data_IF_257399492079
#
_entry.id   IF_257399492079
#
_cell.length_a   1.000
_cell.length_b   1.000
_cell.length_c   1.000
_cell.angle_alpha   90.00
_cell.angle_beta   90.00
_cell.angle_gamma   90.00
#
_symmetry.space_group_name_H-M   'P 1'
#
loop_
_entity.id
_entity.type
_entity.pdbx_description
1 polymer ?
#
# COMPACT_ATOMS: atom_id res chain seq x y z
N UNK A 1 11.93 1.03 0.50
CA UNK A 1 10.84 -0.61 0.03
C UNK A 1 10.35 -0.94 1.45
N UNK A 2 9.32 -1.77 1.23
CA UNK A 2 8.44 -2.11 2.13
C UNK A 2 7.80 -3.26 2.17
N UNK A 3 6.65 -3.80 2.48
CA UNK A 3 5.42 -5.06 2.58
C UNK A 3 4.93 -5.08 1.87
N UNK A 4 4.10 -3.61 0.68
CA UNK A 4 3.64 -3.48 -0.34
C UNK A 4 4.88 -4.10 -1.39
N UNK A 5 5.76 -3.89 -1.58
CA UNK A 5 6.90 -4.49 -2.46
C UNK A 5 6.75 -5.87 -2.42
N UNK A 6 6.42 -6.54 -1.55
CA UNK A 6 6.26 -7.94 -1.27
C UNK A 6 5.57 -8.30 -1.85
N UNK A 7 4.36 -7.71 -1.39
CA UNK A 7 2.90 -8.20 -1.95
C UNK A 7 2.86 -8.23 -3.49
N UNK A 8 3.63 -7.11 -4.07
CA UNK A 8 3.62 -6.90 -5.13
C UNK A 8 4.64 -8.17 -6.29
N UNK A 9 5.41 -8.41 -5.43
CA UNK A 9 6.21 -9.34 -6.10
C UNK A 9 5.74 -10.77 -6.05
N UNK A 10 4.89 -11.09 -5.60
CA UNK A 10 3.63 -12.54 -5.24
C UNK A 10 3.48 -12.91 -6.91
N UNK A 11 3.28 -11.22 -7.75
CA UNK A 11 2.82 -11.64 -8.86
C UNK A 11 3.55 -12.88 -9.67
N UNK A 12 4.97 -12.39 -9.98
CA UNK A 12 6.18 -12.72 -10.77
C UNK A 12 5.66 -14.08 -10.14
N UNK A 13 6.69 -14.98 -8.79
CA UNK A 13 5.95 -16.31 -8.02
C UNK A 13 4.79 -16.67 -8.27
N UNK A 14 4.03 -16.16 -7.55
CA UNK A 14 2.79 -16.90 -9.01
C UNK A 14 2.66 -17.11 -10.93
N UNK A 15 3.23 -16.37 -11.20
CA UNK A 15 3.50 -16.89 -12.64
C UNK A 15 4.91 -17.92 -13.25
N UNK A 16 5.50 -17.79 -12.22
CA UNK A 16 6.50 -18.84 -12.22
C UNK A 16 6.26 -20.38 -12.16
N UNK A 17 5.39 -20.20 -10.64
CA UNK A 17 4.70 -21.45 -10.12
C UNK A 17 3.42 -21.79 -11.38
N UNK A 18 2.90 -21.10 -11.93
CA UNK A 18 2.13 -20.98 -13.07
C UNK A 18 2.31 -21.87 -14.10
N UNK A 19 4.00 -21.29 -14.68
CA UNK A 19 4.42 -21.93 -15.84
C UNK A 19 5.28 -22.87 -15.81
N UNK A 20 5.78 -23.25 -14.15
CA UNK A 20 6.91 -24.65 -14.15
C UNK A 20 6.87 -25.54 -13.03
N UNK A 21 5.59 -25.33 -12.22
CA UNK A 21 5.06 -25.86 -11.18
C UNK A 21 6.08 -25.60 -10.17
N UNK A 22 7.27 -25.12 -10.09
CA UNK A 22 8.53 -25.04 -9.54
C UNK A 22 8.12 -23.48 -8.32
N UNK A 23 8.71 -23.40 -6.93
CA UNK A 23 8.44 -22.90 -5.73
C UNK A 23 9.58 -21.66 -6.31
N UNK A 24 9.60 -20.59 -5.51
CA UNK A 24 10.72 -19.44 -5.97
C UNK A 24 11.20 -19.24 -4.85
N UNK A 25 12.29 -18.53 -4.34
CA UNK A 25 12.71 -18.27 -3.34
C UNK A 25 13.99 -17.35 -2.81
N UNK A 26 13.64 -15.59 -1.97
CA UNK A 26 14.58 -15.44 -2.18
C UNK A 26 15.97 -15.93 -1.77
N UNK A 27 17.40 -15.67 -1.72
CA UNK A 27 18.56 -15.96 -1.60
C UNK A 27 18.72 -14.76 -0.11
N UNK A 28 18.53 -13.67 0.27
CA UNK A 28 19.15 -12.67 0.56
C UNK A 28 18.19 -12.01 1.79
N UNK A 29 16.85 -12.32 1.75
CA UNK A 29 16.04 -12.19 2.98
C UNK A 29 14.91 -12.93 3.31
N UNK A 30 13.92 -13.22 3.62
CA UNK A 30 12.67 -13.34 4.27
C UNK A 30 11.42 -12.47 4.26
N UNK A 31 10.44 -12.18 3.63
CA UNK A 31 9.15 -11.10 4.33
C UNK A 31 8.42 -12.26 4.76
N UNK A 32 7.61 -11.37 5.70
CA UNK A 32 6.63 -12.37 6.50
C UNK A 32 5.61 -12.33 5.48
N UNK A 33 5.33 -11.88 4.20
CA UNK A 33 3.92 -11.45 3.21
C UNK A 33 4.18 -12.86 2.76
N UNK A 34 5.27 -13.52 2.57
CA UNK A 34 5.19 -14.91 1.97
C UNK A 34 4.67 -16.00 2.68
N UNK A 35 4.94 -16.25 3.95
CA UNK A 35 4.98 -16.71 4.97
C UNK A 35 3.74 -18.20 4.85
N UNK A 36 2.60 -17.55 4.20
CA UNK A 36 1.71 -18.66 3.84
C UNK A 36 1.36 -18.55 2.41
N UNK A 37 2.80 -18.27 1.39
CA UNK A 37 1.64 -17.96 0.02
C UNK A 37 2.97 -19.66 -0.67
N UNK A 38 1.49 -20.22 -1.44
CA UNK A 38 2.15 -21.53 -1.96
C UNK A 38 3.48 -21.35 -2.80
N UNK A 39 3.66 -20.36 -3.72
CA UNK A 39 4.64 -20.33 -4.57
C UNK A 39 5.90 -20.00 -4.28
N UNK A 40 6.14 -19.75 -2.42
CA UNK A 40 7.28 -19.42 -2.27
C UNK A 40 7.94 -20.95 -1.19
N UNK A 41 9.07 -21.22 -1.77
CA UNK A 41 9.58 -22.15 -1.06
C UNK A 41 9.77 -21.92 0.71
N UNK A 42 10.15 -23.05 1.25
CA UNK A 42 10.60 -23.03 2.57
C UNK A 42 11.43 -23.57 2.67
N UNK A 43 12.04 -23.53 4.00
CA UNK A 43 13.48 -24.14 4.21
C UNK A 43 13.41 -25.78 3.92
N UNK A 44 14.70 -26.08 3.11
CA UNK A 44 14.63 -27.48 2.86
C UNK A 44 13.79 -27.79 1.53
N UNK A 45 12.84 -26.65 0.92
CA UNK A 45 12.25 -27.18 -0.48
C UNK A 45 12.68 -26.94 -1.87
N UNK A 46 12.94 -27.63 -2.73
CA UNK A 46 12.98 -27.02 -4.01
C UNK A 46 12.92 -25.53 -4.66
N UNK A 47 13.72 -25.12 -4.96
CA UNK A 47 13.50 -23.61 -5.37
C UNK A 47 14.17 -22.85 -6.81
N UNK A 48 13.32 -21.77 -7.41
CA UNK A 48 14.28 -21.40 -8.16
C UNK A 48 14.58 -20.21 -7.95
N UNK A 49 15.87 -19.01 -7.96
CA UNK A 49 15.87 -18.06 -6.94
C UNK A 49 15.24 -17.25 -7.38
N UNK A 50 15.06 -16.09 -6.34
CA UNK A 50 14.14 -15.34 -7.25
C UNK A 50 14.46 -13.78 -6.57
N UNK A 51 14.95 -13.07 -7.76
CA UNK A 51 15.41 -11.69 -7.82
C UNK A 51 14.29 -10.52 -7.92
N UNK A 52 13.65 -11.14 -7.14
CA UNK A 52 12.28 -9.32 -7.23
C UNK A 52 12.40 -8.82 -5.98
N UNK A 53 13.49 -8.05 -5.32
CA UNK A 53 13.76 -7.70 -3.85
C UNK A 53 14.04 -6.41 -3.73
N UNK A 54 14.52 -5.24 -2.28
CA UNK A 54 14.36 -4.37 -2.30
C UNK A 54 15.82 -4.30 -3.52
N UNK A 55 16.46 -3.00 -4.39
CA UNK A 55 17.53 -2.60 -5.05
C UNK A 55 17.08 -3.06 -6.58
N UNK A 56 16.43 -4.51 -6.25
CA UNK A 56 16.01 -5.41 -7.58
C UNK A 56 14.57 -5.64 -8.52
N UNK A 57 13.53 -3.85 -8.48
CA UNK A 57 12.29 -4.01 -8.31
C UNK A 57 11.76 -3.85 -9.60
N UNK A 58 10.49 -4.60 -10.77
CA UNK A 58 10.53 -4.44 -11.83
C UNK A 58 9.74 -3.10 -12.61
N UNK A 59 9.26 -2.18 -11.01
CA UNK A 59 8.54 -0.54 -11.08
C UNK A 59 10.18 0.27 -11.43
N UNK A 60 11.23 -0.12 -11.12
CA UNK A 60 11.97 0.74 -11.26
C UNK A 60 13.05 0.58 -12.28
N UNK A 61 12.99 1.29 -13.24
CA UNK A 61 14.19 1.38 -14.15
C UNK A 61 15.82 1.74 -13.75
N UNK A 62 15.50 2.60 -12.69
CA UNK A 62 17.32 2.43 -12.19
C UNK A 62 17.11 3.54 -11.20
N UNK A 63 18.26 3.66 -10.65
CA UNK A 63 18.38 5.25 -9.56
C UNK A 63 19.34 6.02 -9.31
N UNK A 64 19.45 7.13 -9.19
CA UNK A 64 20.62 7.49 -8.43
C UNK A 64 20.66 7.63 -6.89
N UNK A 65 21.88 8.69 -6.59
CA UNK A 65 21.33 9.26 -5.16
C UNK A 65 20.56 10.00 -4.91
N UNK A 66 19.79 10.93 -5.72
CA UNK A 66 18.70 11.52 -5.04
C UNK A 66 17.19 11.27 -5.96
N UNK A 67 16.92 10.39 -6.77
CA UNK A 67 15.78 9.72 -7.40
C UNK A 67 15.93 8.03 -7.73
N UNK A 68 15.02 8.02 -7.39
CA UNK A 68 13.81 6.58 -8.04
C UNK A 68 13.75 7.30 -9.87
N UNK A 69 14.45 6.53 -10.76
CA UNK A 69 13.66 6.18 -12.23
C UNK A 69 13.04 5.06 -11.90
N UNK A 70 11.75 5.71 -12.82
CA UNK A 70 10.47 4.91 -12.84
C UNK A 70 10.23 4.06 -14.03
N UNK A 71 10.01 2.56 -14.14
CA UNK A 71 9.40 2.06 -15.46
C UNK A 71 7.82 2.27 -15.91
N UNK A 72 8.28 3.09 -16.80
CA UNK A 72 6.52 3.70 -17.32
C UNK A 72 6.06 2.25 -17.90
N UNK A 73 6.72 1.21 -18.41
CA UNK A 73 5.94 -0.18 -19.18
C UNK A 73 5.54 -0.78 -17.58
N UNK A 74 5.80 -0.52 -17.02
CA UNK A 74 5.10 -1.72 -15.59
C UNK A 74 3.78 -0.69 -14.97
N UNK A 75 2.95 -1.57 -14.84
CA UNK A 75 1.54 -1.86 -14.06
C UNK A 75 1.50 -2.81 -13.62
N UNK A 76 0.88 -1.98 -11.90
CA UNK A 76 1.06 -2.63 -10.75
C UNK A 76 -0.66 -3.77 -11.12
N UNK A 77 0.06 -5.19 -10.90
CA UNK A 77 -1.51 -6.31 -10.83
C UNK A 77 -1.18 -6.82 -9.23
N UNK A 78 -2.64 -6.67 -8.50
CA UNK A 78 -2.83 -7.23 -7.15
C UNK A 78 -2.33 -8.50 -6.69
N UNK A 79 -1.56 -8.66 -5.61
CA UNK A 79 -0.58 -9.44 -5.61
C UNK A 79 -1.36 -10.26 -4.87
N UNK A 80 -0.72 -11.32 -3.64
CA UNK A 80 -1.04 -12.56 -2.84
C UNK A 80 -1.01 -12.34 -1.73
N UNK A 81 -1.87 -12.38 -0.83
CA UNK A 81 -1.87 -12.27 0.28
C UNK A 81 -2.55 -13.24 1.32
N UNK A 82 -2.37 -13.92 2.40
CA UNK A 82 -2.89 -15.10 3.49
C UNK A 82 -2.75 -14.84 4.63
N UNK A 83 -3.44 -13.54 5.34
CA UNK A 83 -3.71 -12.98 6.62
C UNK A 83 -4.28 -14.26 7.23
N UNK A 84 -4.14 -14.21 8.63
CA UNK A 84 -5.30 -14.79 9.61
C UNK A 84 -6.40 -14.32 9.79
N UNK A 85 -7.50 -15.23 10.03
CA UNK A 85 -8.73 -14.70 10.17
C UNK A 85 -8.75 -13.54 11.64
N UNK A 86 -9.05 -12.06 11.26
CA UNK A 86 -9.42 -11.22 12.37
C UNK A 86 -10.83 -10.11 12.02
N UNK A 87 -11.46 -10.34 12.69
CA UNK A 87 -12.61 -9.48 11.96
C UNK A 87 -13.09 -8.24 12.85
N UNK A 88 -11.98 -7.86 13.41
CA UNK A 88 -12.27 -6.29 14.77
C UNK A 88 -12.28 -5.10 13.59
N UNK A 89 -12.13 -5.21 12.26
CA UNK A 89 -12.50 -4.06 11.75
C UNK A 89 -14.14 -4.46 10.67
N UNK A 90 -14.61 -5.11 11.10
CA UNK A 90 -15.89 -5.81 10.64
C UNK A 90 -16.99 -4.40 10.35
N UNK A 91 -17.22 -4.28 9.46
CA UNK A 91 -18.47 -3.08 9.27
C UNK A 91 -18.05 -1.78 9.01
N UNK A 92 -16.21 -1.80 9.19
CA UNK A 92 -15.84 -0.45 9.41
C UNK A 92 -14.94 0.05 8.24
N UNK A 93 -14.91 1.37 8.07
CA UNK A 93 -13.38 1.81 6.96
C UNK A 93 -12.19 1.94 7.97
N UNK A 94 -11.26 0.94 7.20
CA UNK A 94 -9.97 1.10 7.47
C UNK A 94 -9.40 2.53 7.41
N UNK A 95 -8.57 3.75 7.84
CA UNK A 95 -7.92 5.18 7.47
C UNK A 95 -6.72 4.62 8.00
N UNK A 96 -5.81 5.11 7.23
CA UNK A 96 -4.55 5.48 7.55
C UNK A 96 -3.76 6.97 7.31
N UNK A 97 -3.66 7.24 7.82
CA UNK A 97 -2.92 8.53 7.84
C UNK A 97 -1.42 8.75 7.72
N UNK A 98 -0.77 7.65 8.54
CA UNK A 98 0.48 7.60 9.32
C UNK A 98 1.42 6.52 7.55
N UNK A 99 2.57 7.53 7.35
CA UNK A 99 3.69 6.90 6.45
C UNK A 99 4.80 6.96 7.06
N UNK A 100 5.43 5.64 6.53
CA UNK A 100 6.90 5.27 7.37
C UNK A 100 7.57 7.07 7.17
N UNK A 101 8.39 6.59 8.26
CA UNK A 101 9.19 7.89 9.16
C UNK A 101 10.09 8.01 8.75
N UNK A 102 10.35 7.74 7.24
CA UNK A 102 11.33 8.19 6.09
C UNK A 102 11.10 8.80 4.72
N UNK A 103 12.16 9.78 4.70
CA UNK A 103 11.85 10.79 3.36
C UNK A 103 11.24 10.75 2.54
N UNK A 104 11.08 9.46 1.71
CA UNK A 104 10.19 9.04 0.70
C UNK A 104 8.55 8.86 1.33
N UNK A 105 8.48 8.57 2.26
CA UNK A 105 7.20 8.59 3.57
C UNK A 105 6.36 9.23 3.41
N UNK A 106 7.62 10.58 3.76
CA UNK A 106 6.77 12.11 3.91
C UNK A 106 6.82 12.96 2.87
N UNK A 107 7.16 12.62 1.68
CA UNK A 107 6.89 12.59 0.54
C UNK A 107 5.75 12.20 -0.20
N UNK A 108 4.92 11.10 0.32
CA UNK A 108 3.44 10.33 -0.11
C UNK A 108 2.85 11.06 1.85
N UNK A 109 2.60 11.64 2.21
CA UNK A 109 1.81 11.96 3.40
C UNK A 109 0.84 13.33 2.67
N UNK A 110 -0.33 12.98 3.60
CA UNK A 110 -1.18 13.80 3.30
C UNK A 110 -1.01 14.88 4.76
N UNK A 111 -1.29 15.76 4.53
CA UNK A 111 -1.56 16.68 6.14
C UNK A 111 -2.67 15.75 6.96
N UNK A 112 -1.87 15.94 8.43
CA UNK A 112 -2.10 15.42 9.39
C UNK A 112 -3.81 16.06 10.03
N UNK A 113 -3.66 17.47 9.98
CA UNK A 113 -5.12 17.95 9.85
C UNK A 113 -6.22 18.01 9.58
N UNK A 114 -5.79 17.94 7.50
CA UNK A 114 -6.98 17.00 7.08
C UNK A 114 -7.54 15.90 7.02
N UNK A 115 -6.72 14.94 7.46
CA UNK A 115 -7.49 13.51 7.95
C UNK A 115 -8.18 14.05 8.85
N UNK A 116 -7.45 14.63 9.73
CA UNK A 116 -8.99 14.97 11.31
C UNK A 116 -10.05 15.40 10.68
N UNK A 117 -9.90 16.65 9.82
CA UNK A 117 -11.34 17.10 9.32
C UNK A 117 -12.27 16.33 8.57
N UNK A 118 -11.54 15.57 7.96
CA UNK A 118 -12.34 14.20 7.25
C UNK A 118 -13.40 13.35 8.31
N UNK A 119 -12.50 12.72 9.31
CA UNK A 119 -13.03 12.03 10.63
C UNK A 119 -14.18 13.16 11.61
N UNK A 120 -13.68 14.30 11.51
CA UNK A 120 -14.55 15.41 12.09
C UNK A 120 -15.99 15.72 11.03
N UNK A 121 -15.75 15.59 10.07
CA UNK A 121 -17.05 15.86 9.08
C UNK A 121 -18.45 14.98 8.73
N UNK A 122 -17.52 13.49 8.29
CA UNK A 122 -18.54 12.33 8.03
C UNK A 122 -18.68 11.60 9.07
N UNK A 123 -20.53 10.97 8.80
CA UNK A 123 -20.49 10.02 9.96
C UNK A 123 -20.25 8.62 9.41
N UNK A 124 -19.29 8.38 9.43
CA UNK A 124 -18.23 7.05 8.87
C UNK A 124 -17.88 6.51 10.12
N UNK A 125 -17.83 5.12 10.24
CA UNK A 125 -16.92 4.20 11.23
C UNK A 125 -15.82 3.94 10.94
N UNK A 126 -15.20 4.83 11.36
CA UNK A 126 -13.63 5.15 10.76
C UNK A 126 -12.82 3.86 12.09
N UNK A 127 -11.60 3.27 11.84
CA UNK A 127 -10.87 2.28 12.29
C UNK A 127 -9.11 2.64 11.94
N UNK A 128 -8.81 3.23 12.73
CA UNK A 128 -6.91 3.20 12.17
C UNK A 128 -6.28 2.21 13.05
N UNK A 129 -5.41 1.73 12.47
CA UNK A 129 -4.39 0.01 12.58
C UNK A 129 -3.06 1.02 13.21
N UNK A 130 -2.51 0.20 14.17
CA UNK A 130 -1.10 0.02 14.12
C UNK A 130 -0.67 0.19 15.96
N UNK A 131 0.37 1.18 15.66
CA UNK A 131 0.87 1.89 17.26
C UNK A 131 1.39 3.41 16.93
N UNK A 132 0.83 3.71 15.50
CA UNK A 132 1.46 5.49 15.48
C UNK A 132 0.32 6.25 15.94
N UNK A 133 0.95 7.69 16.05
CA UNK A 133 -0.33 8.92 15.70
C UNK A 133 -1.64 8.15 16.00
N UNK A 134 -2.62 8.26 16.45
CA UNK A 134 -4.10 8.66 16.11
C UNK A 134 -4.82 9.52 15.67
N UNK A 135 -5.84 9.35 15.26
CA UNK A 135 -6.84 10.72 15.06
C UNK A 135 -7.69 10.22 16.22
N UNK A 136 -8.66 11.82 16.32
CA UNK A 136 -9.32 12.08 17.64
C UNK A 136 -10.99 11.38 16.86
N UNK A 137 -11.51 10.81 17.32
CA UNK A 137 -12.81 9.92 17.34
C UNK A 137 -12.82 8.93 16.45
N UNK A 138 -11.82 8.11 15.35
CA UNK A 138 -11.50 7.00 15.19
C UNK A 138 -11.55 5.85 15.97
N UNK A 139 -11.94 4.24 15.69
CA UNK A 139 -11.63 3.34 16.81
C UNK A 139 -10.02 2.84 16.72
N UNK A 140 -9.39 2.75 17.38
CA UNK A 140 -7.94 2.49 17.40
C UNK A 140 -8.32 0.47 17.57
N UNK A 141 -7.66 0.06 16.79
CA UNK A 141 -6.89 -1.27 16.66
C UNK A 141 -5.49 -1.29 16.61
N UNK A 142 -4.64 -1.76 17.82
CA UNK A 142 -3.35 -2.01 18.30
C UNK A 142 -2.80 -3.38 16.92
N UNK A 143 -2.09 -3.10 16.46
CA UNK A 143 -1.24 -4.19 15.83
C UNK A 143 -0.01 -4.53 16.11
N UNK A 144 0.47 -5.59 16.17
CA UNK A 144 2.06 -5.79 16.80
C UNK A 144 2.85 -6.33 15.18
N UNK A 145 1.96 -6.37 14.23
CA UNK A 145 2.85 -6.61 13.10
C UNK A 145 2.32 -6.22 12.03
N UNK A 146 2.40 -6.02 10.48
CA UNK A 146 2.02 -5.74 9.17
C UNK A 146 0.84 -6.72 8.74
N UNK A 147 1.05 -8.03 8.93
CA UNK A 147 0.45 -9.14 8.97
C UNK A 147 -0.51 -9.20 9.54
N UNK A 148 -0.66 -8.89 11.21
CA UNK A 148 -1.77 -8.43 12.07
C UNK A 148 -2.27 -7.58 11.55
N UNK A 149 -2.38 -6.37 11.01
CA UNK A 149 -2.77 -5.02 10.71
C UNK A 149 -3.56 -5.59 8.68
N UNK A 150 -2.75 -6.43 8.44
CA UNK A 150 -3.67 -7.18 6.86
C UNK A 150 -4.82 -8.01 7.41
N UNK A 151 -4.49 -8.71 8.74
CA UNK A 151 -5.53 -9.40 9.06
C UNK A 151 -6.86 -8.96 9.26
N UNK A 152 -6.91 -7.72 10.44
CA UNK A 152 -7.85 -7.07 10.53
C UNK A 152 -8.37 -6.34 9.55
N UNK A 153 -7.50 -5.68 8.39
CA UNK A 153 -8.07 -5.18 7.09
C UNK A 153 -8.84 -5.90 6.42
N UNK A 154 -8.62 -7.29 6.06
CA UNK A 154 -9.21 -8.24 5.48
C UNK A 154 -11.00 -8.47 5.86
N UNK A 155 -11.50 -7.95 6.79
CA UNK A 155 -12.88 -8.10 7.21
C UNK A 155 -13.97 -6.84 7.01
N UNK A 156 -12.33 -5.86 7.08
CA UNK A 156 -13.00 -4.22 6.43
C UNK A 156 -14.12 -3.89 5.87
N UNK A 157 -14.86 -2.72 5.88
CA UNK A 157 -15.87 -2.23 4.27
C UNK A 157 -14.87 -1.63 3.36
N UNK A 158 -13.73 -1.48 3.93
CA UNK A 158 -12.80 -0.77 3.00
C UNK A 158 -11.35 0.21 3.77
N UNK A 159 -10.57 0.88 2.62
CA UNK A 159 -9.36 1.38 2.71
C UNK A 159 -9.73 2.64 2.46
N UNK A 160 -8.82 3.96 3.12
CA UNK A 160 -8.20 5.47 2.69
C UNK A 160 -7.20 5.29 3.21
N UNK A 161 -5.68 5.66 2.44
CA UNK A 161 -4.90 6.47 2.71
C UNK A 161 -4.18 6.99 1.71
N UNK A 162 -2.59 6.75 1.62
CA UNK A 162 -2.04 7.07 1.21
C UNK A 162 -1.18 5.89 0.45
N UNK A 163 -0.24 6.20 -0.85
CA UNK A 163 0.61 5.11 -1.07
C UNK A 163 1.70 4.50 0.00
N UNK A 164 1.11 3.08 -0.07
CA UNK A 164 1.96 2.53 1.31
C UNK A 164 1.27 1.04 1.26
N UNK A 165 1.92 0.51 2.24
CA UNK A 165 1.64 -1.46 2.47
C UNK A 165 0.44 -1.80 2.99
N UNK A 166 -0.62 -0.82 3.09
CA UNK A 166 -2.38 -1.61 3.41
C UNK A 166 -2.68 -1.50 2.07
N UNK A 167 -2.24 -0.28 1.23
CA UNK A 167 -3.51 -0.51 0.14
C UNK A 167 -2.98 -1.24 -0.76
N UNK A 168 -1.43 -1.60 -0.82
CA UNK A 168 -1.29 -2.69 -1.47
C UNK A 168 -1.73 -4.28 -1.36
N UNK A 169 -2.22 -4.43 0.17
CA UNK A 169 -2.70 -5.48 0.63
C UNK A 169 -3.99 -5.38 0.73
N UNK A 170 -4.83 -4.12 0.91
CA UNK A 170 -6.03 -3.67 0.49
C UNK A 170 -6.46 -4.30 -0.96
N UNK A 171 -5.38 -3.99 -2.46
CA UNK A 171 -5.66 -4.40 -3.49
C UNK A 171 -5.74 -6.08 -3.66
N UNK A 172 -4.89 -6.87 -2.69
CA UNK A 172 -4.43 -8.46 -2.41
C UNK A 172 -5.61 -8.76 -1.91
N UNK A 173 -6.27 -8.37 -1.06
CA UNK A 173 -7.47 -8.97 -0.40
C UNK A 173 -8.74 -8.39 -1.31
N UNK A 174 -9.01 -7.89 -2.04
CA UNK A 174 -10.24 -7.44 -2.47
C UNK A 174 -11.25 -6.08 -1.52
N UNK A 175 -10.51 -5.52 -1.31
CA UNK A 175 -10.91 -4.56 -0.08
C UNK A 175 -11.16 -3.61 -0.92
N UNK A 176 -12.18 -2.35 -1.03
CA UNK A 176 -12.31 -1.02 -1.62
C UNK A 176 -11.55 -0.24 -1.24
N UNK A 177 -11.01 0.33 -1.95
CA UNK A 177 -9.66 1.46 -1.40
C UNK A 177 -9.96 2.85 -2.41
N UNK A 178 -10.18 3.82 -1.73
CA UNK A 178 -9.54 5.87 -1.51
C UNK A 178 -8.40 5.95 -1.18
N UNK A 179 -7.55 6.02 -2.55
CA UNK A 179 -5.90 5.99 -2.64
C UNK A 179 -5.18 7.49 -2.75
N UNK A 180 -4.79 8.36 -2.03
CA UNK A 180 -3.95 9.66 -2.20
C UNK A 180 -2.74 9.88 -2.52
N UNK A 181 -2.62 10.32 -3.62
CA UNK A 181 -1.22 10.03 -4.39
C UNK A 181 -0.91 11.59 -4.63
N UNK A 182 0.72 11.69 -4.22
CA UNK A 182 1.86 12.57 -4.31
C UNK A 182 2.45 12.45 -5.21
N UNK A 183 3.25 13.76 -5.59
CA UNK A 183 4.38 13.46 -6.74
C UNK A 183 5.24 12.54 -6.85
N UNK A 184 5.25 11.42 -5.94
CA UNK A 184 6.66 10.73 -5.94
C UNK A 184 6.49 9.76 -6.93
N UNK A 185 5.23 8.96 -6.92
CA UNK A 185 5.02 8.03 -7.90
C UNK A 185 3.67 7.79 -8.95
N UNK A 186 3.83 7.34 -9.70
CA UNK A 186 2.42 7.73 -10.48
C UNK A 186 1.46 6.38 -9.89
N UNK A 187 0.15 6.99 -9.64
CA UNK A 187 -0.64 6.10 -9.21
C UNK A 187 -1.46 4.89 -10.70
N UNK A 188 -0.94 5.95 -12.17
CA UNK A 188 -1.30 4.69 -13.21
C UNK A 188 0.09 3.49 -13.52
N UNK A 189 1.12 3.89 -12.70
CA UNK A 189 1.84 2.74 -12.19
C UNK A 189 1.66 1.74 -11.36
N UNK A 190 1.74 2.32 -9.56
CA UNK A 190 1.67 1.58 -8.70
C UNK A 190 0.12 1.33 -7.99
N UNK A 191 -0.59 1.98 -8.54
CA UNK A 191 -1.85 2.30 -8.03
C UNK A 191 -2.49 0.67 -9.49
N UNK A 192 -4.13 0.77 -8.27
CA UNK A 192 -5.08 -0.39 -8.96
C UNK A 192 -6.30 -0.28 -9.52
N UNK A 193 -6.65 -0.49 -10.61
CA UNK A 193 -8.07 0.35 -11.46
C UNK A 193 -9.15 0.23 -10.57
N UNK A 194 -9.44 -1.25 -9.99
CA UNK A 194 -10.62 -1.35 -8.64
C UNK A 194 -10.55 -0.32 -7.69
N UNK A 195 -9.74 0.81 -7.70
CA UNK A 195 -9.32 1.95 -6.19
C UNK A 195 -9.59 2.62 -6.75
N UNK A 196 -10.46 3.95 -6.17
CA UNK A 196 -10.23 5.47 -6.61
C UNK A 196 -8.98 5.99 -5.82
N UNK A 197 -8.47 6.49 -7.38
CA UNK A 197 -6.79 6.87 -7.05
C UNK A 197 -6.98 8.38 -6.99
N UNK A 198 -6.98 9.13 -5.87
CA UNK A 198 -6.67 10.56 -6.31
C UNK A 198 -5.35 10.46 -6.48
N UNK A 199 -5.25 11.48 -7.23
CA UNK A 199 -3.61 11.92 -7.81
C UNK A 199 -3.32 13.08 -8.49
N UNK A 200 -2.67 14.03 -8.13
CA UNK A 200 -2.93 15.41 -8.82
C UNK A 200 -0.93 15.34 -9.09
N UNK A 201 -0.37 14.78 -9.04
CA UNK A 201 1.08 14.50 -9.57
C UNK A 201 1.36 14.66 -10.93
N UNK A 202 2.16 15.38 -10.89
CA UNK A 202 3.15 15.77 -12.46
C UNK A 202 4.48 15.17 -12.26
N UNK A 203 4.68 14.51 -13.40
CA UNK A 203 6.24 14.15 -13.88
C UNK A 203 6.52 13.12 -12.50
N UNK A 204 6.02 12.55 -11.77
CA UNK A 204 6.30 11.61 -10.23
C UNK A 204 7.88 11.19 -10.43
N UNK A 205 8.47 12.23 -9.76
CA UNK A 205 9.98 12.62 -9.49
C UNK A 205 10.78 11.53 -9.16
N UNK A 206 10.22 10.73 -8.26
CA UNK A 206 11.13 9.75 -7.45
C UNK A 206 11.55 10.59 -7.26
N UNK A 207 11.58 11.28 -6.38
CA UNK A 207 12.88 11.95 -5.20
C UNK A 207 12.65 11.05 -3.99
N UNK A 208 14.20 11.09 -3.52
CA UNK A 208 14.57 10.59 -2.28
C UNK A 208 15.32 11.54 -0.86
N UNK A 209 15.02 12.84 -1.53
CA UNK A 209 14.87 14.11 -0.74
C UNK A 209 13.36 14.33 -0.30
N UNK A 210 13.78 15.47 0.53
CA UNK A 210 12.71 16.51 0.88
C UNK A 210 11.89 17.26 -0.62
N UNK A 211 11.21 17.33 -1.08
CA UNK A 211 10.00 17.75 -2.27
C UNK A 211 9.39 18.64 -2.60
N UNK A 212 9.19 19.62 -2.39
CA UNK A 212 8.04 20.70 -2.53
C UNK A 212 6.98 20.43 -3.55
N UNK A 213 7.44 19.59 -4.81
CA UNK A 213 6.48 19.36 -5.79
C UNK A 213 5.82 18.00 -5.26
N UNK A 214 6.17 17.69 -4.71
CA UNK A 214 5.70 16.23 -3.89
C UNK A 214 4.33 17.06 -2.53
N UNK A 215 4.60 17.56 -2.53
CA UNK A 215 3.75 18.34 -0.68
C UNK A 215 3.12 19.03 -1.92
N UNK A 216 3.21 19.74 -2.63
CA UNK A 216 2.35 20.94 -3.68
C UNK A 216 1.45 19.91 -4.00
N UNK A 217 1.57 18.64 -4.61
CA UNK A 217 0.61 17.57 -5.42
C UNK A 217 -0.24 16.86 -4.38
N UNK A 218 -0.05 17.28 -2.71
CA UNK A 218 -0.69 16.68 -2.07
C UNK A 218 -1.85 17.79 -1.60
N UNK A 219 -0.98 18.72 -1.68
CA UNK A 219 -1.80 20.06 -0.87
C UNK A 219 -3.08 20.47 -2.20
N UNK A 220 -3.13 19.97 -3.26
CA UNK A 220 -4.14 20.12 -4.30
C UNK A 220 -5.13 18.84 -3.80
N UNK A 221 -5.10 17.82 -3.50
CA UNK A 221 -5.82 17.03 -2.54
C UNK A 221 -6.80 17.50 -1.49
N UNK A 222 -7.59 18.37 -1.89
CA UNK A 222 -8.75 18.77 -0.62
C UNK A 222 -9.26 17.98 0.38
N UNK A 223 -9.68 18.35 1.26
CA UNK A 223 -10.63 17.65 2.05
C UNK A 223 -12.00 17.37 1.47
N UNK A 224 -12.41 18.30 1.19
CA UNK A 224 -14.22 18.30 0.01
C UNK A 224 -14.17 16.94 -0.89
N UNK A 225 -12.58 16.85 -1.89
CA UNK A 225 -12.57 15.91 -2.65
C UNK A 225 -12.55 14.66 -1.91
N UNK A 226 -11.93 14.43 -0.98
CA UNK A 226 -11.78 12.94 -0.46
C UNK A 226 -12.87 12.83 0.55
N UNK A 227 -13.88 13.83 0.84
CA UNK A 227 -15.10 13.75 1.47
C UNK A 227 -16.41 13.51 0.47
N UNK A 228 -15.66 13.87 -0.91
CA UNK A 228 -17.05 13.77 -2.59
C UNK A 228 -16.76 12.02 -2.35
N UNK A 229 -15.73 11.69 -2.68
CA UNK A 229 -15.17 10.20 -3.05
C UNK A 229 -15.28 9.08 -2.09
N UNK A 230 -15.19 9.41 -0.59
CA UNK A 230 -15.84 8.34 0.13
C UNK A 230 -17.26 8.24 0.46
N UNK A 231 -17.61 9.13 0.25
CA UNK A 231 -19.65 9.21 0.49
C UNK A 231 -20.27 8.65 -0.68
N UNK A 232 -19.77 8.80 -1.84
CA UNK A 232 -19.62 8.62 -3.51
C UNK A 232 -19.42 7.04 -3.85
N UNK A 233 -18.40 6.31 -3.01
CA UNK A 233 -18.40 4.77 -3.13
C UNK A 233 -19.27 4.30 -2.36
N UNK A 234 -19.58 3.11 -3.19
CA UNK A 234 -20.36 1.66 -2.49
C UNK A 234 -19.57 1.42 -1.97
N UNK A 235 -18.94 0.74 -0.74
CA UNK A 235 -18.35 0.23 0.14
C UNK A 235 -19.25 -0.98 0.30
N UNK A 236 -19.08 -2.05 -0.79
CA UNK A 236 -19.73 -3.47 -0.83
C UNK A 236 -19.24 -4.30 0.48
#
# INVERSE_FOLDING_TARGET
MGMGDDIMATVQARAIYEATGQKVRPTDYWSPVWERNPCFARVNEPFIPFDNKPGNRPYILGQTKERFIWNPNFKAVPGEIYPAYDDRAKGKIVIEPNVKGTVTGQNKAWFWERWQEVVDTVEIDFVQLGNGPWLSGVERIETGSFMEAVAVLASSKGFIGTDGGLHHASAALDVPAVVLWGGLAPSEMLGYEKHINIDYGDDHCGMKAHCDHCFDAMDKITVAKVIETILELEWM
#
